data_IF_317960539748
#
_entry.id   IF_317960539748
#
_cell.length_a   1.000
_cell.length_b   1.000
_cell.length_c   1.000
_cell.angle_alpha   90.00
_cell.angle_beta   90.00
_cell.angle_gamma   90.00
#
_symmetry.space_group_name_H-M   'P 1'
#
loop_
_entity.id
_entity.type
_entity.pdbx_description
1 polymer ?
#
# COMPACT_ATOMS: atom_id res chain seq x y z
N UNK A 1 28.71 -0.07 1.30
CA UNK A 1 27.96 -0.81 0.22
C UNK A 1 26.67 -1.05 0.49
N UNK A 2 25.09 -0.52 0.70
CA UNK A 2 24.26 -0.94 1.35
C UNK A 2 23.50 -2.14 0.50
N UNK A 3 23.62 -3.58 1.65
CA UNK A 3 23.16 -4.73 0.29
C UNK A 3 21.87 -4.63 0.93
N UNK A 4 20.95 -4.02 -0.37
CA UNK A 4 19.39 -4.47 -0.47
C UNK A 4 19.44 -5.63 -1.01
N UNK A 5 18.72 -6.65 -0.60
CA UNK A 5 17.78 -7.81 -0.66
C UNK A 5 17.20 -7.79 -1.46
N UNK A 6 16.55 -8.06 -2.73
CA UNK A 6 15.62 -8.10 -3.18
C UNK A 6 14.18 -8.92 -2.88
N UNK A 7 13.30 -8.41 -3.02
CA UNK A 7 11.93 -9.54 -2.44
C UNK A 7 11.50 -9.99 -3.86
N UNK A 8 11.06 -11.32 -3.79
CA UNK A 8 10.61 -11.52 -4.90
C UNK A 8 8.80 -11.62 -5.24
N UNK A 9 8.69 -10.83 -5.77
CA UNK A 9 7.42 -10.65 -6.18
C UNK A 9 6.81 -11.39 -7.33
N UNK A 10 5.21 -11.85 -7.19
CA UNK A 10 5.03 -12.60 -8.60
C UNK A 10 4.61 -11.52 -9.57
N UNK A 11 4.77 -12.08 -11.23
CA UNK A 11 3.99 -10.67 -12.00
C UNK A 11 2.63 -10.66 -11.64
N UNK A 12 2.12 -9.54 -11.70
CA UNK A 12 0.70 -9.59 -11.44
C UNK A 12 -0.14 -9.58 -10.82
N UNK A 13 0.55 -9.59 -9.55
CA UNK A 13 0.13 -9.91 -7.81
C UNK A 13 -0.35 -8.48 -7.37
N UNK A 14 -0.68 -7.50 -7.16
CA UNK A 14 -0.72 -5.91 -7.11
C UNK A 14 -1.40 -6.61 -5.08
N UNK A 15 -2.23 -7.53 -5.21
CA UNK A 15 -2.99 -8.13 -3.78
C UNK A 15 -1.40 -8.49 -2.58
N UNK A 16 -0.52 -8.83 -3.23
CA UNK A 16 0.48 -9.35 -2.37
C UNK A 16 1.72 -7.52 -2.07
N UNK A 17 1.19 -6.97 -2.74
CA UNK A 17 2.25 -5.27 -2.92
C UNK A 17 1.50 -4.41 -1.39
N UNK A 18 2.15 -4.79 -0.46
CA UNK A 18 1.43 -3.86 0.68
C UNK A 18 1.43 -2.06 0.44
N UNK A 19 2.29 -2.05 -0.57
CA UNK A 19 2.01 -0.40 -0.55
C UNK A 19 0.82 -0.22 -1.39
N UNK A 20 -0.16 -0.89 -2.23
CA UNK A 20 -1.52 -0.52 -2.92
C UNK A 20 -2.28 -0.15 -2.06
N UNK A 21 -2.42 -1.03 -0.55
CA UNK A 21 -3.04 -0.66 0.24
C UNK A 21 -2.69 1.14 0.97
N UNK A 22 -1.71 1.08 0.90
CA UNK A 22 -1.12 2.26 1.55
C UNK A 22 -1.71 3.53 0.83
N UNK A 23 -1.87 3.53 -0.64
CA UNK A 23 -1.87 4.29 -1.90
C UNK A 23 -3.13 4.58 -1.81
N UNK A 24 -4.13 3.24 -1.79
CA UNK A 24 -5.22 3.63 -1.32
C UNK A 24 -5.94 4.24 -0.19
N UNK A 25 -5.67 3.90 0.83
CA UNK A 25 -5.50 5.05 2.07
C UNK A 25 -5.13 6.55 1.71
N UNK A 26 -4.33 6.82 1.29
CA UNK A 26 -4.01 8.40 0.66
C UNK A 26 -4.80 8.86 -0.26
N UNK A 27 -5.54 7.87 -1.26
CA UNK A 27 -5.98 8.54 -2.09
C UNK A 27 -7.48 9.02 -1.28
N UNK A 28 -7.98 8.22 -0.70
CA UNK A 28 -9.28 8.27 -0.18
C UNK A 28 -9.14 9.59 0.86
N UNK A 29 -8.16 10.01 1.56
CA UNK A 29 -7.93 10.64 2.66
C UNK A 29 -7.48 11.78 1.82
N UNK A 30 -7.09 12.45 0.78
CA UNK A 30 -6.83 12.89 -0.13
C UNK A 30 -8.07 13.90 -0.97
N UNK A 31 -8.68 12.94 -1.58
CA UNK A 31 -9.92 12.88 -2.11
C UNK A 31 -10.91 13.27 -1.07
N UNK A 32 -10.86 13.09 0.08
CA UNK A 32 -11.68 13.61 0.97
C UNK A 32 -11.78 15.32 1.37
N UNK A 33 -10.38 15.60 1.13
CA UNK A 33 -10.20 17.21 1.67
C UNK A 33 -10.22 17.54 0.03
N UNK A 34 -10.52 17.39 -0.94
CA UNK A 34 -11.06 17.92 -2.41
C UNK A 34 -10.72 18.95 -2.92
N UNK A 35 -9.18 19.09 -3.32
CA UNK A 35 -8.12 19.96 -3.96
C UNK A 35 -8.14 20.05 -5.19
N UNK A 36 -8.64 21.51 -5.36
CA UNK A 36 -9.08 22.69 -6.69
C UNK A 36 -8.22 22.46 -7.97
N UNK A 37 -6.31 22.15 -7.81
CA UNK A 37 -5.60 22.43 -8.41
C UNK A 37 -4.07 21.59 -8.14
N UNK A 38 -3.37 21.87 -8.99
CA UNK A 38 -2.14 20.57 -8.60
C UNK A 38 -1.44 21.51 -7.55
N UNK A 39 -1.35 22.11 -7.13
CA UNK A 39 -0.49 23.06 -5.90
C UNK A 39 -1.37 22.65 -4.76
N UNK A 40 -2.70 22.73 -4.47
CA UNK A 40 -3.32 22.24 -3.90
C UNK A 40 -3.35 20.79 -3.04
N UNK A 41 -3.54 19.86 -4.48
CA UNK A 41 -2.97 18.41 -4.51
C UNK A 41 -1.89 18.16 -4.48
N UNK A 42 -0.99 18.35 -4.34
CA UNK A 42 0.68 18.04 -3.85
C UNK A 42 0.55 18.69 -2.62
N UNK A 43 0.21 19.45 -1.85
CA UNK A 43 0.25 20.01 -0.71
C UNK A 43 -0.63 18.97 0.09
N UNK A 44 -1.81 18.49 -0.09
CA UNK A 44 -2.48 17.45 0.49
C UNK A 44 -2.34 16.24 0.32
N UNK A 45 -1.32 15.77 -0.54
CA UNK A 45 -0.62 14.73 -0.50
C UNK A 45 0.24 14.60 0.37
N UNK A 46 1.22 15.34 0.76
CA UNK A 46 2.42 15.60 1.65
C UNK A 46 1.66 15.64 3.54
N UNK A 47 0.95 16.58 3.38
CA UNK A 47 0.20 16.37 4.43
C UNK A 47 -0.71 15.50 5.16
N UNK A 48 -1.42 14.64 4.26
CA UNK A 48 -1.90 13.29 4.45
C UNK A 48 -0.82 12.46 4.68
N UNK A 49 0.10 12.37 4.07
CA UNK A 49 1.39 11.53 4.29
C UNK A 49 1.71 10.96 5.58
N UNK A 50 1.87 12.46 5.91
CA UNK A 50 2.88 13.16 7.11
C UNK A 50 1.96 12.94 8.39
N UNK A 51 0.50 12.65 8.33
CA UNK A 51 -0.90 11.83 9.16
C UNK A 51 -0.52 10.52 9.21
N UNK A 52 -0.27 9.95 8.22
CA UNK A 52 -0.30 8.22 8.51
C UNK A 52 0.69 7.98 9.37
N UNK A 53 -0.02 7.06 10.46
CA UNK A 53 0.75 6.41 11.77
C UNK A 53 1.52 5.35 10.93
N UNK A 54 2.66 5.23 11.78
CA UNK A 54 4.16 4.52 11.34
C UNK A 54 3.30 2.84 11.47
N UNK A 55 2.66 2.81 12.77
CA UNK A 55 1.63 1.46 12.77
C UNK A 55 1.03 1.00 11.83
N UNK A 56 0.70 1.84 10.77
CA UNK A 56 -0.20 1.70 9.37
C UNK A 56 0.94 0.52 8.38
N UNK A 57 1.96 1.52 8.46
CA UNK A 57 3.09 0.45 7.72
C UNK A 57 3.18 -0.90 8.32
N UNK A 58 3.54 -1.13 9.42
CA UNK A 58 3.84 -2.23 10.27
C UNK A 58 2.58 -3.30 9.87
N UNK A 59 1.16 -3.12 10.84
CA UNK A 59 0.34 -3.71 10.27
C UNK A 59 0.44 -4.09 8.62
N UNK A 60 0.73 -3.54 7.88
CA UNK A 60 0.45 -3.82 6.36
C UNK A 60 1.79 -5.00 5.88
N UNK A 61 2.72 -4.67 6.85
CA UNK A 61 3.94 -5.84 6.42
C UNK A 61 3.33 -6.82 6.93
N UNK A 62 3.06 -6.81 8.31
CA UNK A 62 2.60 -8.14 9.36
C UNK A 62 1.24 -8.86 8.52
N UNK A 63 0.58 -8.26 7.93
CA UNK A 63 -0.54 -8.49 6.99
C UNK A 63 0.02 -9.70 6.30
N UNK A 64 1.01 -9.39 5.37
CA UNK A 64 1.80 -9.90 4.28
C UNK A 64 1.59 -12.21 4.64
N UNK A 65 1.65 -12.24 6.08
CA UNK A 65 1.99 -14.04 6.10
C UNK A 65 0.24 -14.25 5.95
N UNK A 66 -0.50 -13.43 6.18
CA UNK A 66 -2.38 -14.32 5.79
C UNK A 66 -2.59 -13.63 4.12
N UNK A 67 -1.84 -12.94 3.45
CA UNK A 67 -1.81 -12.78 2.26
C UNK A 67 -1.27 -13.89 1.28
N UNK A 68 -0.28 -14.26 1.28
CA UNK A 68 0.53 -15.08 0.88
C UNK A 68 0.23 -16.51 1.54
N UNK A 69 -0.49 -17.04 2.47
CA UNK A 69 -1.09 -18.38 2.95
C UNK A 69 -2.61 -17.96 1.76
N UNK A 70 -3.66 -17.07 1.68
CA UNK A 70 -4.33 -16.78 0.95
C UNK A 70 -4.49 -17.16 -0.59
N UNK A 71 -3.15 -16.81 -1.12
CA UNK A 71 -2.60 -16.36 -2.20
C UNK A 71 -2.88 -18.47 -2.54
N UNK A 72 -1.71 -19.08 -1.54
CA UNK A 72 -1.64 -20.27 -2.20
C UNK A 72 -2.93 -21.27 -1.80
N UNK A 73 -4.00 -20.82 -0.82
CA UNK A 73 -5.14 -21.92 -1.10
C UNK A 73 -5.96 -21.39 -2.17
N UNK A 74 -5.94 -20.37 -2.88
CA UNK A 74 -6.59 -20.25 -4.24
C UNK A 74 -5.48 -20.49 -5.33
N UNK A 75 -4.63 -21.35 -4.99
CA UNK A 75 -3.99 -22.01 -6.18
C UNK A 75 -3.05 -21.16 -6.92
N UNK A 76 -2.55 -20.08 -6.54
CA UNK A 76 -2.12 -18.71 -7.18
C UNK A 76 -3.27 -17.81 -8.10
N UNK A 77 -4.07 -18.28 -7.41
CA UNK A 77 -6.03 -16.88 -8.28
C UNK A 77 -5.71 -15.66 -7.29
N UNK A 78 -6.40 -15.01 -7.89
CA UNK A 78 -6.55 -13.31 -7.12
C UNK A 78 -7.25 -13.85 -5.53
N UNK A 79 -7.00 -12.86 -4.83
CA UNK A 79 -7.39 -12.96 -3.72
C UNK A 79 -7.95 -11.58 -3.24
N UNK A 80 -8.99 -11.52 -1.99
CA UNK A 80 -9.87 -10.51 -1.65
C UNK A 80 -9.22 -9.58 -0.95
N UNK A 81 -7.72 -9.29 -1.53
CA UNK A 81 -6.47 -8.54 -0.79
C UNK A 81 -6.61 -7.18 -1.34
#
# INVERSE_FOLDING_TARGET
MLAVSLLHNSPASPDLNPIENLWNILKIRVSDKQPRNLKSLIKTIQEEWNRLPIELASNLVDSMVARVAAVIQQNGDYTMY
#
